data_IF_325183770373
#
_entry.id   IF_325183770373
#
_cell.length_a   1.000
_cell.length_b   1.000
_cell.length_c   1.000
_cell.angle_alpha   90.00
_cell.angle_beta   90.00
_cell.angle_gamma   90.00
#
_symmetry.space_group_name_H-M   'P 1'
#
loop_
_entity.id
_entity.type
_entity.pdbx_description
1 polymer ?
#
# COMPACT_ATOMS: atom_id res chain seq x y z
N UNK A 1 -56.38 -80.90 9.37
CA UNK A 1 -55.22 -79.75 9.25
C UNK A 1 -55.24 -78.51 8.87
N UNK A 2 -54.32 -78.02 10.09
CA UNK A 2 -54.17 -77.20 10.37
C UNK A 2 -52.25 -76.34 10.12
N UNK A 3 -52.65 -75.04 9.13
CA UNK A 3 -51.33 -74.64 8.68
C UNK A 3 -51.23 -73.55 9.57
N UNK A 4 -49.98 -73.39 10.57
CA UNK A 4 -49.28 -72.02 11.09
C UNK A 4 -48.38 -71.22 10.24
N UNK A 5 -49.07 -70.06 10.60
CA UNK A 5 -48.34 -68.71 9.67
C UNK A 5 -47.08 -69.14 9.88
N UNK A 6 -45.21 -68.68 9.29
CA UNK A 6 -43.81 -68.24 9.45
C UNK A 6 -44.35 -67.01 10.59
N UNK A 7 -43.72 -66.77 11.71
CA UNK A 7 -43.15 -65.21 12.02
C UNK A 7 -41.81 -64.85 11.63
N UNK A 8 -42.31 -63.24 10.68
CA UNK A 8 -41.32 -62.78 10.59
C UNK A 8 -40.54 -61.92 11.54
N UNK A 9 -39.08 -62.38 11.24
CA UNK A 9 -38.45 -62.14 12.41
C UNK A 9 -37.50 -60.39 11.74
N UNK A 10 -38.26 -59.03 11.82
CA UNK A 10 -37.52 -57.72 11.39
C UNK A 10 -36.29 -57.29 12.52
N UNK A 11 -35.34 -57.69 11.29
CA UNK A 11 -33.47 -57.03 11.84
C UNK A 11 -34.06 -55.71 11.58
N UNK A 12 -33.98 -54.79 12.44
CA UNK A 12 -33.72 -53.61 12.53
C UNK A 12 -32.13 -53.19 12.51
N UNK A 13 -31.66 -53.22 11.07
CA UNK A 13 -30.57 -52.46 11.24
C UNK A 13 -29.91 -50.78 11.77
N UNK A 14 -29.27 -51.04 12.86
CA UNK A 14 -29.15 -49.49 12.94
C UNK A 14 -27.63 -49.21 12.45
N UNK A 15 -27.81 -48.06 11.30
CA UNK A 15 -26.68 -47.78 10.64
C UNK A 15 -26.34 -46.21 11.62
N UNK A 16 -25.10 -46.49 12.40
CA UNK A 16 -24.56 -45.86 12.58
C UNK A 16 -23.96 -44.86 11.83
N UNK A 17 -24.50 -43.62 11.38
CA UNK A 17 -23.61 -42.78 10.54
C UNK A 17 -22.66 -42.34 11.87
N UNK A 18 -21.54 -42.54 10.99
CA UNK A 18 -19.86 -41.25 11.66
C UNK A 18 -20.35 -39.67 11.43
N UNK A 19 -20.50 -39.34 12.04
CA UNK A 19 -20.59 -37.56 12.87
C UNK A 19 -19.06 -37.14 12.08
N UNK A 20 -19.21 -37.12 10.61
CA UNK A 20 -18.35 -36.15 10.00
C UNK A 20 -18.03 -35.01 10.95
N UNK A 21 -16.81 -34.55 11.37
CA UNK A 21 -16.62 -33.09 12.08
C UNK A 21 -16.98 -32.42 10.72
N UNK A 22 -17.66 -31.76 10.46
CA UNK A 22 -17.67 -30.47 9.33
C UNK A 22 -16.76 -29.34 9.70
N UNK A 23 -15.31 -29.62 9.38
CA UNK A 23 -14.43 -28.23 9.29
C UNK A 23 -15.10 -27.50 8.91
N UNK A 24 -16.22 -26.35 9.29
CA UNK A 24 -16.55 -25.41 8.39
C UNK A 24 -15.17 -24.53 7.91
N UNK A 25 -14.55 -24.59 6.72
CA UNK A 25 -13.37 -23.85 6.54
C UNK A 25 -14.32 -22.76 6.19
N UNK A 26 -14.14 -22.02 7.53
CA UNK A 26 -14.55 -20.60 6.92
C UNK A 26 -13.31 -20.35 5.54
N UNK A 27 -13.84 -19.82 4.76
CA UNK A 27 -13.48 -19.16 3.25
C UNK A 27 -13.61 -17.58 4.31
N UNK A 28 -12.51 -17.42 4.30
CA UNK A 28 -11.43 -15.79 4.36
C UNK A 28 -12.07 -15.36 3.24
N UNK A 29 -12.67 -14.64 3.21
CA UNK A 29 -12.83 -13.72 2.16
C UNK A 29 -11.52 -13.13 1.93
N UNK A 30 -10.47 -13.29 1.63
CA UNK A 30 -9.25 -12.67 1.50
C UNK A 30 -9.03 -11.68 1.13
N UNK A 31 -9.95 -10.44 1.49
CA UNK A 31 -9.42 -9.03 0.89
C UNK A 31 -8.13 -8.53 1.30
N UNK A 32 -7.63 -8.34 0.57
CA UNK A 32 -6.13 -6.88 0.54
C UNK A 32 -6.86 -6.17 1.46
N UNK A 33 -5.57 -5.81 2.26
CA UNK A 33 -6.23 -4.54 3.57
C UNK A 33 -4.90 -3.37 2.73
N UNK A 34 -5.03 -2.49 3.11
CA UNK A 34 -4.55 -1.03 2.53
C UNK A 34 -4.16 -0.67 4.08
N UNK A 35 -2.80 -0.67 4.51
CA UNK A 35 -2.39 -0.04 5.91
C UNK A 35 -1.98 1.56 5.70
N UNK A 36 -2.07 1.97 6.53
CA UNK A 36 -1.37 3.51 6.30
C UNK A 36 -0.57 3.60 8.19
N UNK A 37 1.14 4.07 7.77
CA UNK A 37 1.62 4.13 8.68
C UNK A 37 1.52 5.73 9.54
N UNK A 38 1.69 5.36 11.47
CA UNK A 38 1.16 6.46 11.62
C UNK A 38 2.14 7.71 11.91
N UNK A 39 1.62 8.89 12.46
CA UNK A 39 2.79 9.88 12.10
C UNK A 39 4.17 9.77 13.22
N UNK A 40 3.53 8.51 14.05
CA UNK A 40 5.49 7.60 15.64
C UNK A 40 5.93 7.02 14.77
N UNK A 41 5.68 6.92 13.34
CA UNK A 41 6.74 5.82 12.43
C UNK A 41 8.00 6.60 12.09
N UNK A 42 8.87 5.90 12.35
CA UNK A 42 10.35 6.85 11.72
C UNK A 42 11.14 5.89 10.95
N UNK A 43 12.34 6.52 10.71
CA UNK A 43 13.58 5.85 9.88
C UNK A 43 14.92 6.12 10.97
N UNK A 44 15.76 5.50 11.71
CA UNK A 44 16.87 5.51 11.86
C UNK A 44 18.03 5.00 11.21
N UNK A 45 19.15 5.74 10.76
CA UNK A 45 20.31 5.24 10.28
C UNK A 45 21.36 5.77 10.99
N UNK A 46 22.09 4.81 11.56
CA UNK A 46 23.78 5.07 12.61
C UNK A 46 23.76 3.69 13.07
N UNK A 47 24.92 4.01 14.04
CA UNK A 47 25.26 3.07 15.29
C UNK A 47 24.41 2.93 16.47
N UNK A 48 23.92 1.86 16.85
CA UNK A 48 23.41 1.60 17.79
C UNK A 48 24.54 0.43 18.86
N UNK A 49 24.46 0.38 19.46
CA UNK A 49 25.21 -0.85 20.72
C UNK A 49 25.07 -1.93 19.63
N UNK A 50 26.62 -2.41 20.37
CA UNK A 50 27.77 -1.88 21.24
C UNK A 50 28.38 -0.98 20.33
N UNK A 51 28.16 -0.37 19.28
CA UNK A 51 29.39 0.59 18.75
C UNK A 51 28.80 1.67 18.62
N UNK A 52 29.68 2.69 19.18
CA UNK A 52 29.97 4.52 19.16
C UNK A 52 30.18 5.07 18.58
N UNK A 53 29.48 5.57 17.31
CA UNK A 53 29.57 6.49 16.10
C UNK A 53 29.25 7.88 16.38
N UNK A 54 29.67 8.89 16.03
CA UNK A 54 28.91 10.23 16.00
C UNK A 54 27.96 10.41 15.35
N UNK A 55 27.55 10.17 14.64
CA UNK A 55 26.03 10.27 13.63
C UNK A 55 25.16 8.93 14.15
N UNK A 56 23.95 9.49 14.07
CA UNK A 56 22.81 8.93 14.34
C UNK A 56 21.76 10.03 13.44
N UNK A 57 21.02 9.52 12.24
CA UNK A 57 19.95 10.52 11.53
C UNK A 57 18.72 9.75 11.59
N UNK A 58 18.06 10.75 11.93
CA UNK A 58 16.41 10.08 12.34
C UNK A 58 15.62 10.90 11.42
N UNK A 59 14.01 10.31 10.95
CA UNK A 59 13.25 11.10 10.23
C UNK A 59 11.63 10.20 10.37
N UNK A 60 10.93 11.53 10.33
CA UNK A 60 9.55 10.48 9.90
C UNK A 60 9.31 9.32 9.17
N UNK A 61 8.25 8.69 9.28
CA UNK A 61 8.24 8.14 7.79
C UNK A 61 6.23 7.73 7.82
N UNK A 62 5.95 8.02 6.23
CA UNK A 62 4.59 8.14 6.56
C UNK A 62 4.82 7.31 5.39
N UNK A 63 3.50 6.74 4.86
CA UNK A 63 3.32 6.14 3.62
C UNK A 63 1.98 5.08 3.88
N UNK A 64 2.12 4.00 3.35
CA UNK A 64 1.29 2.89 2.80
C UNK A 64 2.02 1.55 2.23
N UNK A 65 1.31 0.57 2.83
CA UNK A 65 1.53 -0.79 2.08
C UNK A 65 -0.11 -1.97 2.35
N UNK A 66 0.19 -2.38 1.39
CA UNK A 66 -0.84 -3.72 1.04
C UNK A 66 -0.93 -5.03 1.94
N UNK A 67 -1.72 -5.40 2.67
CA UNK A 67 -1.84 -6.87 3.51
C UNK A 67 -2.67 -7.60 2.27
N UNK A 68 -2.54 -9.09 1.95
CA UNK A 68 -3.26 -9.70 1.56
C UNK A 68 -3.00 -11.13 2.68
N UNK A 69 -3.81 -11.81 2.68
CA UNK A 69 -3.99 -13.23 3.42
C UNK A 69 -2.90 -13.92 2.85
N UNK A 70 -2.37 -14.96 3.32
CA UNK A 70 -1.86 -15.74 2.52
C UNK A 70 -1.84 -17.30 2.64
N UNK A 71 -1.42 -18.36 2.34
CA UNK A 71 -1.56 -19.80 2.96
C UNK A 71 -1.47 -19.60 4.90
N UNK A 72 -2.26 -19.84 4.97
CA UNK A 72 -1.88 -20.67 6.36
C UNK A 72 -1.06 -21.40 7.14
N UNK A 73 -0.63 -20.96 8.05
CA UNK A 73 0.23 -21.63 8.38
C UNK A 73 0.17 -22.37 10.16
N UNK A 74 0.13 -23.98 10.13
CA UNK A 74 -0.53 -24.02 11.61
C UNK A 74 -0.59 -23.42 12.65
N UNK A 75 0.94 -22.72 12.74
CA UNK A 75 1.07 -21.86 14.38
C UNK A 75 0.49 -20.31 13.91
N UNK A 76 0.87 -19.89 12.79
CA UNK A 76 0.41 -18.48 12.28
C UNK A 76 -0.02 -17.93 11.01
N UNK A 77 -0.93 -16.83 11.51
CA UNK A 77 -1.83 -16.40 10.34
C UNK A 77 -0.67 -15.74 9.51
N UNK A 78 -0.43 -15.84 8.24
CA UNK A 78 0.38 -15.00 7.21
C UNK A 78 0.03 -14.12 6.35
N UNK A 79 0.02 -13.37 6.07
CA UNK A 79 0.45 -12.39 5.05
C UNK A 79 1.57 -11.70 4.49
N UNK A 80 0.89 -12.13 3.20
CA UNK A 80 1.85 -11.18 2.09
C UNK A 80 1.48 -9.41 2.15
N UNK A 81 2.82 -8.72 2.08
CA UNK A 81 2.64 -7.43 2.11
C UNK A 81 3.44 -7.17 0.99
N UNK A 82 2.76 -6.28 0.47
CA UNK A 82 2.96 -5.93 -1.27
C UNK A 82 2.98 -4.20 -1.46
N UNK A 83 3.11 -3.74 -1.81
CA UNK A 83 3.21 -2.18 -2.43
C UNK A 83 3.47 -1.26 -1.31
N UNK A 84 4.38 -1.68 -0.38
CA UNK A 84 5.00 -0.65 0.18
C UNK A 84 5.39 0.70 -0.55
N UNK A 85 5.12 1.53 0.19
CA UNK A 85 4.96 3.63 -0.95
C UNK A 85 5.43 4.10 0.48
N UNK A 86 6.05 3.72 0.84
CA UNK A 86 6.57 5.25 1.91
C UNK A 86 7.87 6.50 1.62
N UNK A 87 7.73 7.23 2.37
CA UNK A 87 8.09 8.85 2.29
C UNK A 87 8.71 9.21 3.24
N UNK A 88 9.89 9.40 3.55
CA UNK A 88 10.97 10.03 4.46
C UNK A 88 11.39 11.62 4.29
N UNK A 89 10.54 12.72 4.36
CA UNK A 89 10.27 13.76 3.81
C UNK A 89 11.43 14.34 4.21
N UNK A 90 11.98 14.53 5.18
CA UNK A 90 13.27 15.52 5.32
C UNK A 90 14.60 14.57 4.91
N UNK A 91 14.66 13.55 4.30
CA UNK A 91 15.70 12.77 3.75
C UNK A 91 15.67 12.91 2.39
N UNK A 92 14.38 13.49 1.78
CA UNK A 92 13.57 12.84 0.04
C UNK A 92 13.92 11.53 -0.02
N UNK A 93 14.15 10.53 0.79
CA UNK A 93 13.46 9.29 0.71
C UNK A 93 12.01 8.67 0.21
N UNK A 94 11.99 7.84 -0.74
CA UNK A 94 11.13 6.75 -1.34
C UNK A 94 11.75 5.44 -0.94
N UNK A 95 10.62 4.88 -0.47
CA UNK A 95 10.96 3.62 0.05
C UNK A 95 9.85 2.67 -0.31
N UNK A 96 9.97 1.37 -1.20
CA UNK A 96 9.49 0.41 -1.72
C UNK A 96 9.82 -0.78 -1.65
N UNK A 97 9.18 -1.76 -1.83
CA UNK A 97 8.98 -3.32 -1.20
C UNK A 97 8.07 -3.80 -1.08
N UNK A 98 8.04 -5.02 -1.11
CA UNK A 98 7.36 -6.29 -0.76
C UNK A 98 7.64 -6.99 0.79
N UNK A 99 7.12 -7.94 1.34
CA UNK A 99 7.98 -9.18 1.99
C UNK A 99 6.46 -9.82 2.66
N UNK A 100 6.58 -10.09 4.13
CA UNK A 100 5.68 -10.63 4.53
C UNK A 100 5.30 -10.51 6.20
N UNK A 101 4.18 -10.45 6.82
CA UNK A 101 4.03 -10.26 8.55
C UNK A 101 3.37 -11.40 8.19
N UNK A 102 3.44 -11.92 9.57
CA UNK A 102 3.02 -13.28 10.85
C UNK A 102 2.71 -12.66 11.90
N UNK A 103 2.08 -13.59 12.56
CA UNK A 103 0.89 -13.01 13.85
C UNK A 103 0.30 -14.88 14.38
N UNK A 104 1.01 -14.85 15.40
CA UNK A 104 0.55 -16.58 16.18
C UNK A 104 1.21 -16.97 17.36
N UNK A 105 1.56 -18.42 17.20
CA UNK A 105 2.20 -18.67 18.26
C UNK A 105 1.30 -19.62 19.35
N UNK A 106 1.92 -20.73 19.59
CA UNK A 106 1.17 -22.02 20.46
C UNK A 106 1.03 -21.17 21.97
N UNK A 107 1.96 -20.88 22.68
CA UNK A 107 1.99 -20.59 23.78
C UNK A 107 1.58 -18.62 24.21
N UNK A 108 2.17 -17.80 23.21
CA UNK A 108 2.05 -16.47 23.29
C UNK A 108 1.83 -16.55 22.24
N UNK A 109 1.40 -14.84 21.85
CA UNK A 109 1.17 -14.13 20.96
C UNK A 109 2.29 -13.10 20.15
N UNK A 110 3.13 -13.95 18.96
CA UNK A 110 4.22 -13.43 18.66
C UNK A 110 3.93 -12.84 17.40
N UNK A 111 4.68 -12.08 16.60
CA UNK A 111 4.70 -11.36 15.54
C UNK A 111 6.22 -11.46 14.67
N UNK A 112 5.78 -11.30 13.42
CA UNK A 112 7.63 -11.02 12.76
C UNK A 112 6.71 -10.24 11.00
N UNK A 113 7.75 -9.45 10.64
CA UNK A 113 7.70 -8.31 9.70
C UNK A 113 9.38 -8.68 8.66
N UNK A 114 9.23 -8.90 7.68
CA UNK A 114 10.11 -9.10 6.99
C UNK A 114 9.99 -8.45 5.92
N UNK A 115 10.89 -7.68 5.50
CA UNK A 115 10.45 -7.12 4.25
C UNK A 115 11.89 -6.60 3.38
N UNK A 116 11.64 -7.21 1.97
CA UNK A 116 12.89 -6.47 1.10
C UNK A 116 11.98 -5.13 0.45
N UNK A 117 12.93 -4.27 0.77
CA UNK A 117 13.39 -2.96 0.57
C UNK A 117 14.10 -1.86 -0.01
N UNK A 118 13.64 -1.53 -1.16
CA UNK A 118 14.21 -0.47 -1.60
C UNK A 118 14.15 1.07 -1.18
N UNK A 119 15.34 1.47 -0.32
CA UNK A 119 15.53 2.98 -0.31
C UNK A 119 16.28 3.68 -0.79
N UNK A 120 15.70 4.77 -0.93
CA UNK A 120 16.14 5.56 -2.53
C UNK A 120 16.34 4.98 -3.61
N UNK A 121 17.48 5.44 -3.81
CA UNK A 121 18.35 4.36 -5.14
C UNK A 121 19.29 3.41 -4.66
N UNK A 122 18.88 3.32 -3.71
CA UNK A 122 19.96 1.93 -3.34
C UNK A 122 19.22 0.63 -3.62
N UNK A 123 20.70 -0.46 -3.55
CA UNK A 123 19.95 -1.72 -3.67
C UNK A 123 19.40 -2.44 -2.68
N UNK A 124 18.33 -3.16 -3.06
CA UNK A 124 17.00 -3.67 -2.34
C UNK A 124 17.48 -4.94 -1.08
N UNK A 125 17.59 -4.26 0.35
CA UNK A 125 18.19 -4.92 1.52
C UNK A 125 16.95 -5.84 2.24
N UNK A 126 17.27 -6.52 2.93
CA UNK A 126 16.58 -7.25 3.53
C UNK A 126 16.28 -6.47 4.93
N UNK A 127 15.24 -6.77 5.43
CA UNK A 127 14.98 -5.98 6.99
C UNK A 127 13.93 -6.87 7.69
N UNK A 128 14.26 -7.60 9.10
CA UNK A 128 13.33 -8.16 10.04
C UNK A 128 13.16 -7.77 10.97
N UNK A 129 12.30 -7.74 11.57
CA UNK A 129 11.91 -7.52 13.35
C UNK A 129 12.15 -8.96 13.91
N UNK A 130 12.47 -10.18 13.29
CA UNK A 130 12.91 -10.64 14.16
C UNK A 130 11.35 -11.45 14.90
N UNK A 131 11.52 -13.01 15.55
CA UNK A 131 9.80 -12.77 16.05
C UNK A 131 9.79 -12.68 17.29
N UNK A 132 8.92 -11.64 17.63
CA UNK A 132 8.61 -10.37 19.37
C UNK A 132 7.47 -11.09 19.84
N UNK A 133 7.67 -11.53 20.77
CA UNK A 133 6.46 -11.56 21.73
C UNK A 133 5.66 -9.96 22.16
N UNK A 134 4.33 -9.85 22.33
CA UNK A 134 3.57 -8.91 22.72
C UNK A 134 3.14 -7.56 21.18
N UNK A 135 3.44 -6.55 21.23
CA UNK A 135 2.92 -5.86 20.02
C UNK A 135 1.71 -5.39 20.59
N UNK A 136 0.81 -4.50 19.52
CA UNK A 136 -0.47 -3.53 19.22
C UNK A 136 -1.03 -4.60 19.12
N UNK A 137 -2.48 -4.87 19.64
CA UNK A 137 -3.71 -5.80 19.28
C UNK A 137 -4.02 -5.62 17.72
N UNK A 138 -3.98 -6.79 17.39
CA UNK A 138 -4.06 -7.04 16.00
C UNK A 138 -5.72 -6.46 15.64
N UNK A 139 -5.49 -5.36 14.75
CA UNK A 139 -4.96 -5.66 13.17
C UNK A 139 -4.30 -4.44 13.12
N UNK A 140 -3.74 -3.76 14.65
CA UNK A 140 -2.91 -2.45 14.54
C UNK A 140 -1.46 -3.42 14.31
N UNK A 141 -0.29 -2.69 13.77
CA UNK A 141 1.02 -3.36 14.15
C UNK A 141 2.11 -2.12 14.49
N UNK A 142 2.75 -2.61 15.60
CA UNK A 142 3.92 -1.94 16.28
C UNK A 142 4.93 -2.90 16.23
N UNK A 143 5.93 -2.51 15.51
CA UNK A 143 7.36 -3.17 15.34
C UNK A 143 8.75 -2.42 14.78
N UNK A 144 9.90 -3.07 15.17
CA UNK A 144 11.23 -2.28 14.14
C UNK A 144 11.57 -3.09 13.32
N UNK A 145 12.08 -2.80 12.60
CA UNK A 145 12.86 -4.02 11.26
C UNK A 145 14.01 -3.09 10.94
N UNK A 146 15.05 -4.10 11.09
CA UNK A 146 16.26 -3.65 10.88
C UNK A 146 16.90 -4.36 10.18
N UNK A 147 18.22 -4.04 9.27
CA UNK A 147 19.22 -4.77 8.41
C UNK A 147 20.21 -5.70 8.88
N UNK A 148 20.52 -4.91 10.22
CA UNK A 148 21.18 -6.00 11.34
C UNK A 148 21.06 -6.28 12.36
N UNK A 149 19.70 -6.47 13.06
CA UNK A 149 19.25 -6.67 14.16
C UNK A 149 19.73 -5.69 15.06
N UNK A 150 19.79 -3.96 14.81
CA UNK A 150 20.01 -2.70 15.30
C UNK A 150 21.78 -3.08 16.27
N UNK A 151 22.81 -3.55 15.48
CA UNK A 151 23.98 -3.77 15.33
C UNK A 151 24.65 -2.95 15.12
N UNK A 152 25.45 -2.25 15.82
CA UNK A 152 26.33 -1.23 15.08
C UNK A 152 25.69 -0.97 13.77
N UNK A 153 26.51 -0.42 12.92
CA UNK A 153 25.78 0.09 11.94
C UNK A 153 24.66 -0.31 11.23
N UNK A 154 23.49 0.20 11.46
CA UNK A 154 22.38 -0.17 10.89
C UNK A 154 21.29 0.88 10.44
N UNK A 155 20.16 0.49 9.73
CA UNK A 155 18.96 1.34 9.35
C UNK A 155 18.08 0.64 9.79
N UNK A 156 17.16 1.34 10.47
CA UNK A 156 16.14 0.65 11.67
C UNK A 156 15.08 1.49 11.05
N UNK A 157 13.79 1.09 10.86
CA UNK A 157 12.79 1.35 10.92
C UNK A 157 11.26 1.12 12.04
N UNK A 158 11.08 1.86 12.65
CA UNK A 158 10.17 1.60 14.21
C UNK A 158 8.38 2.27 13.37
N UNK A 159 7.63 0.86 13.53
CA UNK A 159 6.81 1.08 12.59
C UNK A 159 5.68 1.33 13.40
N UNK A 160 4.73 1.91 13.20
CA UNK A 160 3.17 2.02 14.03
C UNK A 160 2.47 2.13 12.62
N UNK A 161 1.51 1.04 12.20
CA UNK A 161 0.59 0.84 11.31
C UNK A 161 -0.92 0.51 11.48
N UNK A 162 -1.87 1.17 11.05
CA UNK A 162 -3.01 0.63 11.27
C UNK A 162 -4.22 0.69 9.81
N UNK A 163 -4.77 -0.25 9.69
CA UNK A 163 -5.43 -0.68 8.39
C UNK A 163 -6.73 1.16 8.15
N UNK A 164 -6.88 1.47 6.67
CA UNK A 164 -7.41 2.51 6.06
C UNK A 164 -8.54 1.97 6.06
N UNK A 165 -9.64 2.95 6.69
CA UNK A 165 -11.40 2.97 6.02
C UNK A 165 -11.25 3.65 4.91
N UNK A 166 -12.01 2.39 4.49
CA UNK A 166 -12.60 3.31 3.01
C UNK A 166 -12.96 4.52 2.73
N UNK A 167 -14.04 5.03 3.45
CA UNK A 167 -14.23 6.60 4.08
C UNK A 167 -12.86 7.44 4.03
N UNK A 168 -11.55 7.10 3.67
CA UNK A 168 -10.50 7.61 4.59
C UNK A 168 -9.63 8.55 2.99
N UNK A 169 -10.42 7.10 1.60
CA UNK A 169 -9.86 7.67 0.57
C UNK A 169 -10.74 8.23 -0.52
N UNK A 170 -10.54 9.70 -0.66
CA UNK A 170 -10.94 10.32 -1.52
C UNK A 170 -10.54 10.20 -3.13
N UNK A 171 -12.04 9.53 -3.65
CA UNK A 171 -11.82 8.86 -5.14
C UNK A 171 -11.60 10.22 -6.27
N UNK A 172 -10.51 10.00 -7.19
CA UNK A 172 -10.67 10.65 -8.40
C UNK A 172 -10.83 9.56 -9.95
N UNK A 173 -11.24 10.59 -10.50
CA UNK A 173 -12.24 10.22 -11.71
C UNK A 173 -11.15 10.45 -12.75
N UNK A 174 -10.35 9.63 -13.87
CA UNK A 174 -10.23 10.17 -15.15
C UNK A 174 -10.85 11.28 -15.78
N UNK A 175 -10.98 12.35 -16.48
CA UNK A 175 -11.52 13.04 -17.94
C UNK A 175 -10.79 13.53 -18.79
N UNK A 176 -10.72 13.49 -19.72
CA UNK A 176 -10.17 12.96 -21.16
C UNK A 176 -8.42 12.99 -20.56
N UNK A 177 -8.17 12.47 -20.12
CA UNK A 177 -6.86 11.48 -19.99
C UNK A 177 -6.34 11.17 -20.82
N UNK A 178 -4.64 10.81 -21.16
CA UNK A 178 -4.25 9.82 -22.46
C UNK A 178 -3.26 9.50 -21.79
N UNK A 179 -2.42 8.19 -22.22
CA UNK A 179 -1.29 7.59 -22.57
C UNK A 179 -0.74 8.55 -23.59
N UNK A 180 0.65 8.31 -24.03
CA UNK A 180 1.23 9.20 -24.89
C UNK A 180 2.62 8.34 -24.91
N UNK A 181 3.00 7.85 -26.22
CA UNK A 181 4.20 7.53 -26.29
C UNK A 181 4.95 7.84 -27.73
N UNK A 182 6.25 8.21 -27.50
CA UNK A 182 7.32 9.18 -28.70
C UNK A 182 7.97 9.93 -28.46
N UNK A 183 8.77 10.56 -29.10
CA UNK A 183 10.05 11.71 -28.82
C UNK A 183 9.31 13.05 -28.01
N UNK A 184 9.56 13.56 -27.02
CA UNK A 184 10.20 14.62 -26.28
C UNK A 184 11.43 15.42 -26.15
N UNK A 185 11.17 16.46 -26.03
CA UNK A 185 12.36 17.85 -26.12
C UNK A 185 12.81 17.54 -27.67
N UNK A 186 14.12 17.96 -27.76
CA UNK A 186 14.69 17.85 -29.00
C UNK A 186 15.03 16.81 -30.12
N UNK A 187 14.70 15.82 -29.55
CA UNK A 187 14.04 14.81 -30.63
C UNK A 187 12.92 14.65 -31.34
N UNK A 188 12.82 14.26 -32.75
CA UNK A 188 12.28 14.45 -33.81
C UNK A 188 11.57 13.12 -34.33
N UNK A 189 10.33 12.34 -33.41
CA UNK A 189 9.59 11.40 -33.71
C UNK A 189 7.83 11.74 -33.54
N UNK A 190 6.86 11.13 -34.28
CA UNK A 190 5.61 10.94 -33.72
C UNK A 190 5.67 10.81 -32.08
N UNK A 191 4.72 11.53 -31.95
CA UNK A 191 4.10 11.05 -30.12
C UNK A 191 2.48 10.41 -30.75
N UNK A 192 2.39 9.05 -30.68
CA UNK A 192 1.02 8.40 -30.76
C UNK A 192 0.33 8.80 -29.05
N UNK A 193 -0.83 9.16 -28.94
CA UNK A 193 -1.75 9.26 -28.33
C UNK A 193 -2.98 8.04 -28.28
N UNK A 194 -3.23 7.85 -26.79
CA UNK A 194 -4.54 6.97 -26.32
C UNK A 194 -5.33 7.29 -25.70
N UNK A 195 -6.67 7.27 -25.97
CA UNK A 195 -7.08 8.07 -24.50
C UNK A 195 -7.68 6.81 -23.42
N UNK A 196 -7.45 7.66 -22.31
CA UNK A 196 -7.33 6.77 -20.86
C UNK A 196 -8.63 7.35 -19.88
N UNK A 197 -9.00 6.11 -19.27
CA UNK A 197 -10.39 6.42 -18.66
C UNK A 197 -10.21 5.16 -17.07
N UNK A 198 -10.22 5.48 -16.02
CA UNK A 198 -10.19 5.08 -15.02
C UNK A 198 -10.38 5.77 -13.71
N UNK A 199 -9.94 5.54 -12.62
CA UNK A 199 -10.20 5.99 -11.28
C UNK A 199 -8.76 5.59 -10.17
N UNK A 200 -8.45 6.27 -9.78
CA UNK A 200 -7.28 6.28 -8.39
C UNK A 200 -8.27 6.93 -6.81
N UNK A 201 -7.46 6.60 -5.86
CA UNK A 201 -8.06 7.00 -4.47
C UNK A 201 -6.97 7.98 -3.99
N UNK A 202 -6.50 8.95 -3.54
CA UNK A 202 -5.75 9.64 -2.65
C UNK A 202 -6.15 9.52 -1.01
N UNK A 203 -5.03 9.16 -0.18
CA UNK A 203 -5.31 8.73 0.87
C UNK A 203 -4.22 9.92 1.59
N UNK A 204 -4.51 11.07 2.69
CA UNK A 204 -3.92 11.69 3.23
C UNK A 204 -3.02 11.07 4.41
N UNK A 205 -1.68 11.52 3.86
CA UNK A 205 -0.54 11.20 5.15
C UNK A 205 0.01 11.98 5.71
N UNK A 206 0.16 13.56 5.09
CA UNK A 206 0.48 14.67 6.04
C UNK A 206 -0.03 15.79 5.58
N UNK A 207 -0.38 16.88 6.04
CA UNK A 207 -0.68 18.25 6.02
C UNK A 207 -0.29 19.28 6.56
N UNK A 208 0.52 20.44 6.84
CA UNK A 208 1.31 21.72 6.86
C UNK A 208 0.51 22.63 6.61
N UNK A 209 0.71 23.70 6.68
CA UNK A 209 0.85 24.97 6.25
C UNK A 209 1.85 25.29 4.62
N UNK A 210 3.03 24.58 4.85
CA UNK A 210 4.29 24.38 3.82
C UNK A 210 3.12 23.66 2.56
N UNK A 211 2.59 22.71 2.73
CA UNK A 211 1.84 21.71 1.80
C UNK A 211 1.53 20.63 2.21
N UNK A 212 1.08 19.54 1.24
CA UNK A 212 0.41 18.09 1.90
C UNK A 212 0.83 16.82 0.77
N UNK A 213 0.65 15.90 1.98
CA UNK A 213 1.33 14.46 0.76
C UNK A 213 0.30 13.24 0.82
N UNK A 214 0.56 13.28 0.09
CA UNK A 214 -0.95 11.94 0.04
C UNK A 214 -0.58 10.47 -1.11
N UNK A 215 -0.48 9.28 -0.22
CA UNK A 215 -0.75 8.27 -0.64
C UNK A 215 -1.62 8.18 -2.31
N UNK A 216 -1.13 7.56 -3.35
CA UNK A 216 -1.90 7.38 -4.39
C UNK A 216 -2.35 5.90 -4.07
N UNK A 217 -3.84 5.39 -4.30
CA UNK A 217 -3.54 4.35 -4.31
C UNK A 217 -4.77 3.83 -4.67
N UNK A 218 -4.96 2.20 -5.00
CA UNK A 218 -6.23 2.07 -5.88
C UNK A 218 -6.30 2.79 -7.38
N UNK A 219 -4.87 2.32 -7.98
CA UNK A 219 -4.71 2.33 -9.26
C UNK A 219 -5.24 1.69 -10.59
N UNK A 220 -6.45 2.17 -11.10
CA UNK A 220 -7.44 1.09 -11.84
C UNK A 220 -7.53 2.19 -13.48
N UNK A 221 -6.76 1.71 -14.24
CA UNK A 221 -7.14 2.63 -15.31
C UNK A 221 -7.11 1.56 -16.72
N UNK A 222 -7.63 1.85 -17.75
CA UNK A 222 -7.69 1.20 -19.42
C UNK A 222 -7.34 2.38 -20.19
N UNK A 223 -5.91 2.14 -20.83
CA UNK A 223 -5.82 3.02 -21.92
C UNK A 223 -6.12 2.08 -23.20
N UNK A 224 -6.88 2.75 -23.87
CA UNK A 224 -7.30 2.46 -25.06
C UNK A 224 -6.76 2.44 -26.44
N UNK A 225 -6.78 1.28 -27.09
CA UNK A 225 -6.29 0.96 -28.62
C UNK A 225 -7.01 2.29 -29.56
N UNK A 226 -6.55 3.06 -30.04
CA UNK A 226 -7.26 3.48 -31.07
C UNK A 226 -7.58 2.71 -32.57
N UNK A 227 -6.93 1.64 -32.78
CA UNK A 227 -6.68 1.22 -34.04
C UNK A 227 -7.99 0.55 -34.38
N UNK A 228 -8.83 0.44 -33.32
CA UNK A 228 -9.68 -0.44 -34.40
C UNK A 228 -11.21 -0.48 -33.86
N UNK A 229 -11.50 0.26 -32.53
CA UNK A 229 -12.88 0.59 -32.29
C UNK A 229 -13.57 -0.55 -31.39
N UNK A 230 -12.53 -1.86 -30.99
CA UNK A 230 -13.40 -2.73 -31.16
C UNK A 230 -12.97 -3.04 -28.96
N UNK A 231 -13.89 -3.04 -28.05
CA UNK A 231 -13.30 -2.46 -26.41
C UNK A 231 -12.27 -3.67 -26.05
N UNK A 232 -11.44 -4.55 -26.42
CA UNK A 232 -11.04 -5.95 -25.69
C UNK A 232 -9.62 -5.36 -26.00
N UNK A 233 -8.54 -4.56 -26.50
CA UNK A 233 -7.49 -4.60 -26.80
C UNK A 233 -7.28 -3.11 -25.54
N UNK A 234 -7.09 -3.43 -24.72
CA UNK A 234 -7.07 -2.33 -24.34
C UNK A 234 -5.97 -3.09 -22.94
N UNK A 235 -5.17 -1.94 -22.77
CA UNK A 235 -3.71 -2.10 -21.36
C UNK A 235 -4.56 -1.62 -20.41
N UNK A 236 -4.57 -3.13 -19.56
CA UNK A 236 -4.89 -2.47 -18.20
C UNK A 236 -3.81 -2.06 -17.33
N UNK A 237 -3.63 -0.65 -16.50
CA UNK A 237 -2.55 -0.23 -15.69
C UNK A 237 -2.59 -0.27 -13.96
N UNK A 238 -2.20 -0.84 -13.20
CA UNK A 238 -2.56 -0.67 -11.67
C UNK A 238 -1.19 -0.21 -11.19
N UNK A 239 -1.66 0.40 -9.91
CA UNK A 239 -0.27 0.91 -9.28
C UNK A 239 -0.36 1.78 -8.15
N UNK A 240 0.19 2.53 -7.31
CA UNK A 240 0.26 3.07 -6.50
C UNK A 240 1.81 4.37 -6.51
N UNK A 241 1.01 5.34 -5.37
CA UNK A 241 2.88 6.38 -5.27
C UNK A 241 2.40 6.86 -4.81
N UNK A 242 3.08 8.76 -4.77
CA UNK A 242 2.65 9.56 -4.24
C UNK A 242 2.26 10.80 -4.77
N UNK A 243 1.11 11.65 -4.34
CA UNK A 243 0.92 13.39 -4.86
C UNK A 243 1.42 14.12 -3.79
N UNK A 244 2.33 14.98 -4.04
CA UNK A 244 3.11 16.45 -3.21
C UNK A 244 2.01 17.61 -3.44
N UNK A 245 2.03 18.40 -2.25
CA UNK A 245 1.57 19.50 -2.70
C UNK A 245 2.16 20.41 -2.12
N UNK A 246 3.06 21.69 -2.65
CA UNK A 246 3.66 22.80 -2.18
C UNK A 246 2.94 23.90 -1.87
N UNK A 247 2.08 24.44 -1.57
CA UNK A 247 1.23 25.30 -1.11
C UNK A 247 1.91 26.68 -1.43
N UNK A 248 2.80 27.12 -0.58
CA UNK A 248 4.08 28.40 -0.72
C UNK A 248 4.46 28.66 -2.27
N UNK A 249 4.71 27.33 -2.81
CA UNK A 249 5.08 27.90 -4.05
C UNK A 249 4.05 27.35 -5.58
N UNK A 250 3.38 27.14 -4.75
CA UNK A 250 1.86 26.65 -6.07
C UNK A 250 2.28 25.62 -6.76
N UNK A 251 3.03 24.76 -6.46
CA UNK A 251 3.48 23.42 -7.43
C UNK A 251 3.20 22.07 -6.54
N UNK A 252 2.89 20.78 -7.67
CA UNK A 252 2.55 20.00 -7.55
C UNK A 252 3.68 19.15 -8.04
N UNK A 253 3.63 17.71 -7.64
CA UNK A 253 4.72 16.37 -8.00
C UNK A 253 3.79 14.95 -7.52
N UNK A 254 3.92 14.24 -8.94
CA UNK A 254 2.79 12.70 -8.71
C UNK A 254 4.01 11.99 -9.37
N UNK A 255 4.35 10.73 -8.30
CA UNK A 255 5.47 10.05 -8.91
C UNK A 255 4.56 8.34 -8.52
N UNK A 256 4.42 7.83 -9.20
CA UNK A 256 3.47 6.46 -9.39
C UNK A 256 4.80 5.05 -10.18
N UNK A 257 4.58 4.03 -9.65
CA UNK A 257 4.74 3.23 -9.62
C UNK A 257 3.34 1.95 -10.43
N UNK A 258 3.41 2.13 -11.44
CA UNK A 258 2.20 1.36 -12.75
C UNK A 258 2.80 0.05 -13.26
N UNK A 259 2.11 -0.77 -13.26
CA UNK A 259 2.10 -2.03 -13.41
C UNK A 259 1.38 -2.45 -14.50
N UNK A 260 1.56 -2.79 -15.90
CA UNK A 260 0.91 -2.92 -17.29
C UNK A 260 0.39 -3.88 -17.61
N UNK A 261 -0.39 -4.27 -18.18
CA UNK A 261 -0.65 -5.59 -18.26
C UNK A 261 -0.13 -7.31 -17.26
N UNK A 262 0.26 -6.36 -15.79
CA UNK A 262 1.06 -7.48 -14.76
C UNK A 262 2.43 -7.04 -15.36
N UNK A 263 3.17 -6.42 -16.06
CA UNK A 263 4.06 -6.58 -16.04
C UNK A 263 5.11 -5.09 -15.53
N UNK A 264 5.89 -4.86 -14.61
CA UNK A 264 6.52 -3.75 -14.01
C UNK A 264 6.71 -4.15 -12.46
N UNK A 265 6.60 -3.37 -11.48
CA UNK A 265 6.62 -1.97 -11.53
C UNK A 265 7.43 -0.93 -12.61
N UNK A 266 7.03 0.11 -13.33
CA UNK A 266 7.87 1.01 -13.90
C UNK A 266 7.26 2.12 -13.06
N UNK A 267 8.42 3.18 -12.81
CA UNK A 267 7.98 4.64 -12.27
C UNK A 267 7.57 5.67 -13.18
N UNK A 268 7.25 6.63 -12.75
CA UNK A 268 6.46 7.71 -13.56
C UNK A 268 6.78 8.64 -12.76
N UNK A 269 7.01 9.99 -13.11
CA UNK A 269 7.22 11.16 -11.83
C UNK A 269 7.31 12.38 -13.22
N UNK A 270 5.85 13.11 -12.48
CA UNK A 270 6.32 14.55 -13.16
C UNK A 270 7.02 15.66 -12.76
N UNK A 271 7.28 15.60 -12.08
CA UNK A 271 8.87 16.32 -11.72
C UNK A 271 8.43 17.39 -11.15
N UNK A 272 8.57 18.30 -10.22
CA UNK A 272 7.82 19.61 -9.80
C UNK A 272 7.03 20.39 -10.68
N UNK A 273 5.97 20.38 -10.82
CA UNK A 273 5.24 21.23 -11.97
C UNK A 273 4.23 22.84 -11.46
N UNK A 274 3.92 23.70 -11.72
CA UNK A 274 2.95 24.42 -11.31
C UNK A 274 1.27 23.34 -11.05
N UNK A 275 0.56 24.23 -10.10
CA UNK A 275 -0.78 23.79 -10.00
C UNK A 275 -1.03 23.50 -8.94
N UNK A 276 -2.28 22.50 -8.34
CA UNK A 276 -2.44 22.10 -6.68
C UNK A 276 -3.07 23.39 -6.02
N UNK A 277 -3.66 24.27 -6.59
CA UNK A 277 -4.36 25.19 -6.01
C UNK A 277 -5.95 24.91 -5.79
N UNK A 278 -6.68 23.98 -6.76
CA UNK A 278 -7.97 23.36 -6.38
C UNK A 278 -7.63 21.97 -6.16
N UNK A 279 -7.83 21.14 -4.79
CA UNK A 279 -7.80 19.89 -4.58
C UNK A 279 -8.80 18.67 -5.25
N UNK A 280 -9.50 19.26 -5.65
CA UNK A 280 -10.72 18.56 -6.38
C UNK A 280 -10.19 18.47 -7.89
N UNK A 281 -9.09 18.70 -8.45
CA UNK A 281 -8.52 18.60 -9.45
C UNK A 281 -7.14 18.41 -9.70
N UNK A 282 -6.57 17.59 -10.43
CA UNK A 282 -5.39 16.84 -10.83
C UNK A 282 -5.24 17.33 -12.16
N UNK A 283 -4.58 17.66 -12.52
CA UNK A 283 -3.84 18.18 -14.16
C UNK A 283 -2.08 18.24 -14.54
N UNK A 284 -1.69 16.79 -14.45
CA UNK A 284 -0.37 16.28 -14.43
C UNK A 284 0.19 15.63 -15.31
N UNK A 285 1.31 15.46 -16.49
CA UNK A 285 1.83 14.75 -17.12
C UNK A 285 2.80 13.83 -15.99
N UNK A 286 2.93 12.58 -16.08
CA UNK A 286 4.05 11.68 -15.50
C UNK A 286 4.41 10.97 -16.52
N UNK A 287 5.96 11.20 -16.64
CA UNK A 287 6.69 10.89 -17.74
C UNK A 287 7.81 9.06 -16.81
N UNK A 288 8.04 7.93 -17.74
CA UNK A 288 9.23 7.35 -16.98
C UNK A 288 10.66 7.65 -17.01
N UNK A 289 10.98 8.47 -18.39
CA UNK A 289 12.08 8.96 -18.92
C UNK A 289 12.11 10.28 -18.53
N UNK A 290 11.31 10.89 -17.56
CA UNK A 290 11.72 12.97 -17.59
C UNK A 290 11.45 13.43 -19.11
N UNK A 291 10.55 12.73 -19.57
CA UNK A 291 10.49 14.35 -20.58
C UNK A 291 11.17 13.99 -21.96
N UNK A 292 12.65 13.05 -21.52
CA UNK A 292 13.90 12.60 -22.61
C UNK A 292 13.39 12.42 -23.64
N UNK A 293 14.09 12.03 -24.76
CA UNK A 293 13.91 11.48 -26.60
C UNK A 293 12.55 10.94 -26.06
N UNK A 294 12.74 9.37 -26.71
CA UNK A 294 11.62 8.11 -26.79
C UNK A 294 10.88 8.28 -24.94
N UNK A 295 10.00 8.62 -24.88
CA UNK A 295 9.39 8.58 -23.46
C UNK A 295 7.79 7.71 -23.88
N UNK A 296 7.30 7.61 -22.56
CA UNK A 296 6.20 7.27 -22.27
C UNK A 296 5.93 8.04 -21.34
N UNK A 297 4.30 8.50 -21.29
CA UNK A 297 3.70 9.72 -20.33
C UNK A 297 2.12 9.67 -20.59
N UNK A 298 1.91 9.64 -19.06
CA UNK A 298 0.40 9.14 -18.71
C UNK A 298 0.36 11.16 -18.21
N UNK A 299 -0.74 11.58 -19.69
CA UNK A 299 -1.16 13.03 -18.66
C UNK A 299 -2.83 12.58 -18.55
N UNK A 300 -2.87 12.53 -17.04
CA UNK A 300 -3.81 12.85 -16.28
C UNK A 300 -4.52 13.74 -16.05
N UNK A 301 -5.73 14.04 -15.90
CA UNK A 301 -6.80 14.84 -15.90
C UNK A 301 -7.88 14.49 -14.97
N UNK A 302 -7.93 14.69 -14.10
CA UNK A 302 -8.66 14.09 -12.78
C UNK A 302 -9.50 14.80 -11.93
N UNK A 303 -10.57 14.43 -11.87
CA UNK A 303 -11.80 15.39 -10.60
C UNK A 303 -12.18 14.34 -9.36
N UNK A 304 -12.23 14.43 -8.43
CA UNK A 304 -12.82 14.13 -7.43
C UNK A 304 -14.85 14.80 -7.15
N UNK A 305 -15.69 13.44 -7.10
CA UNK A 305 -16.91 13.99 -7.09
C UNK A 305 -17.55 14.33 -5.85
N UNK A 306 -16.71 14.42 -4.61
CA UNK A 306 -17.45 14.56 -3.70
C UNK A 306 -17.00 16.42 -2.91
N UNK A 307 -18.53 16.96 -3.12
CA UNK A 307 -18.61 18.79 -3.00
C UNK A 307 -18.24 18.73 -1.45
N UNK A 308 -17.97 17.57 -0.44
CA UNK A 308 -17.61 17.52 0.38
C UNK A 308 -16.44 17.35 1.64
N UNK A 309 -16.00 16.49 0.72
CA UNK A 309 -14.58 16.30 1.21
C UNK A 309 -13.15 17.15 0.06
N UNK A 310 -13.36 18.22 0.51
CA UNK A 310 -12.37 18.95 0.89
C UNK A 310 -11.12 18.13 1.68
N UNK A 311 -10.28 17.90 0.65
CA UNK A 311 -8.68 16.65 1.60
C UNK A 311 -8.33 17.48 2.91
N UNK A 312 -9.40 17.34 3.93
CA UNK A 312 -8.76 17.56 5.00
C UNK A 312 -8.08 16.81 5.85
N UNK A 313 -6.63 17.42 6.38
CA UNK A 313 -6.09 16.51 6.24
C UNK A 313 -6.43 15.43 7.80
N UNK A 314 -5.50 14.41 8.46
CA UNK A 314 -5.91 14.01 9.47
C UNK A 314 -6.28 15.34 10.38
N UNK A 315 -7.54 14.68 11.39
CA UNK A 315 -7.48 15.66 12.19
C UNK A 315 -6.42 15.24 13.49
N UNK A 316 -6.07 16.32 14.05
CA UNK A 316 -4.70 16.11 15.16
C UNK A 316 -5.92 15.60 16.21
N UNK A 317 -4.64 14.17 16.66
CA UNK A 317 -5.44 13.51 17.53
C UNK A 317 -5.29 14.31 18.87
N UNK A 318 -6.44 14.49 19.73
CA UNK A 318 -6.32 15.49 21.14
C UNK A 318 -4.91 15.33 21.73
N UNK A 319 -4.19 16.04 21.95
CA UNK A 319 -3.71 15.89 22.69
C UNK A 319 -3.88 14.93 24.27
N UNK A 320 -2.97 14.20 24.59
CA UNK A 320 -3.16 13.55 26.03
C UNK A 320 -3.69 14.21 27.22
N UNK A 321 -4.61 14.34 27.82
CA UNK A 321 -4.71 15.56 29.02
C UNK A 321 -3.91 15.20 29.97
N UNK A 322 -3.41 16.48 30.38
CA UNK A 322 -1.88 16.21 31.52
C UNK A 322 -2.61 15.37 32.61
N UNK A 323 -2.05 14.24 33.47
CA UNK A 323 -2.76 13.38 34.45
C UNK A 323 -2.91 14.32 35.72
N UNK A 324 -4.24 14.61 35.67
CA UNK A 324 -4.61 15.48 37.01
C UNK A 324 -3.85 14.10 38.79
N UNK A 325 -3.23 15.42 39.32
CA UNK A 325 -2.17 14.79 40.28
C UNK A 325 -3.38 13.95 42.04
N UNK A 326 -3.33 13.14 41.79
CA UNK A 326 -3.97 12.66 42.96
C UNK A 326 -3.67 13.15 44.14
N UNK A 327 -4.62 13.61 44.66
CA UNK A 327 -4.45 14.15 46.46
C UNK A 327 -2.98 12.94 47.55
#
# INVERSE_FOLDING_TARGET
MRIRPPVLVSLASLLLLPAGLLHAQVATDARPALYRLSPQSSLEEGCFPPCECPVLVADGVMGTFLMTPAAPDPLFQVFKVTDVNWLVPGLGYRVTGSGTYRIGGEFARMHQLQLDLKVADRQVQHYDSGLIAGGAEFPAIVLSIAMNNMICHDTVFRLEAKPVQAKEIVPFFLRGSSYKEGCYGPCLCVIVSHPMDGRFGLLPLNETDAGADFAVVDVGWLVRSSATGTVTDGTSVKGYGIYRLSKSLARQRMILDLIENGRGPTRFDSGDVPGGADRRRIDVDVAANGFACFDRVYSIHARSRDKSTALQGPSPEPAPTPGGRLP
#
